data_IF_684966635895
#
_entry.id   IF_684966635895
#
_cell.length_a   1.000
_cell.length_b   1.000
_cell.length_c   1.000
_cell.angle_alpha   90.00
_cell.angle_beta   90.00
_cell.angle_gamma   90.00
#
_symmetry.space_group_name_H-M   'P 1'
#
loop_
_entity.id
_entity.type
_entity.pdbx_description
1 polymer ?
#
# COMPACT_ATOMS: atom_id res chain seq x y z
N UNK A 1 -46.97 35.28 61.91
CA UNK A 1 -45.74 34.70 61.87
C UNK A 1 -46.34 33.15 60.88
N UNK A 2 -45.44 33.00 59.77
CA UNK A 2 -45.68 31.59 59.45
C UNK A 2 -44.63 31.32 58.69
N UNK A 3 -44.16 30.22 59.26
CA UNK A 3 -42.38 30.22 58.62
C UNK A 3 -42.97 28.38 58.24
N UNK A 4 -42.81 28.44 56.55
CA UNK A 4 -42.28 27.40 55.99
C UNK A 4 -41.66 26.87 54.73
N UNK A 5 -40.89 27.51 54.81
CA UNK A 5 -39.72 27.89 53.98
C UNK A 5 -38.53 26.03 54.52
N UNK A 6 -37.99 25.70 55.38
CA UNK A 6 -37.37 24.89 55.37
C UNK A 6 -37.54 23.21 54.70
N UNK A 7 -39.01 22.82 55.44
CA UNK A 7 -39.29 21.71 54.75
C UNK A 7 -39.02 21.21 53.00
N UNK A 8 -39.37 21.98 52.21
CA UNK A 8 -39.37 21.94 50.34
C UNK A 8 -37.92 21.93 50.22
N UNK A 9 -37.05 22.23 50.87
CA UNK A 9 -35.90 22.28 50.29
C UNK A 9 -34.79 21.34 50.60
N UNK A 10 -35.54 20.16 51.61
CA UNK A 10 -34.68 19.13 52.18
C UNK A 10 -35.29 17.76 51.62
N UNK A 11 -36.87 18.24 51.09
CA UNK A 11 -37.50 16.78 49.60
C UNK A 11 -36.61 17.03 48.66
N UNK A 12 -36.22 17.98 48.17
CA UNK A 12 -35.40 18.29 46.45
C UNK A 12 -34.14 17.69 46.85
N UNK A 13 -33.48 17.27 47.99
CA UNK A 13 -31.96 17.36 47.74
C UNK A 13 -32.17 16.05 47.88
N UNK A 14 -33.22 15.35 48.50
CA UNK A 14 -33.05 13.88 49.02
C UNK A 14 -33.47 13.59 47.30
N UNK A 15 -34.29 13.72 46.77
CA UNK A 15 -34.40 13.23 45.18
C UNK A 15 -33.77 13.25 44.38
N UNK A 16 -32.56 14.56 44.41
CA UNK A 16 -31.63 14.81 43.33
C UNK A 16 -30.10 13.42 43.89
N UNK A 17 -30.31 13.39 45.38
CA UNK A 17 -29.15 12.42 45.45
C UNK A 17 -29.52 11.12 45.41
N UNK A 18 -31.24 10.58 45.19
CA UNK A 18 -31.70 9.52 45.05
C UNK A 18 -31.49 8.98 43.34
N UNK A 19 -31.94 10.17 42.76
CA UNK A 19 -31.16 10.06 41.13
C UNK A 19 -30.23 9.94 40.68
N UNK A 20 -29.01 10.28 41.62
CA UNK A 20 -27.31 10.40 41.17
C UNK A 20 -26.84 9.06 41.40
N UNK A 21 -27.42 8.55 42.72
CA UNK A 21 -27.06 6.80 43.21
C UNK A 21 -27.73 6.31 42.22
N UNK A 22 -29.25 6.33 42.22
CA UNK A 22 -29.62 5.59 40.60
C UNK A 22 -28.92 5.43 39.19
N UNK A 23 -28.40 6.52 38.70
CA UNK A 23 -27.16 7.03 37.54
C UNK A 23 -26.29 6.17 37.87
N UNK A 24 -25.30 6.07 39.07
CA UNK A 24 -24.22 5.36 39.26
C UNK A 24 -24.60 4.10 39.12
N UNK A 25 -25.74 3.35 39.87
CA UNK A 25 -25.97 1.98 39.49
C UNK A 25 -26.54 1.25 38.27
N UNK A 26 -26.39 1.98 37.13
CA UNK A 26 -27.23 1.67 35.82
C UNK A 26 -26.02 0.92 35.23
N UNK A 27 -25.87 -0.55 34.96
CA UNK A 27 -24.77 -1.12 34.22
C UNK A 27 -24.33 -0.40 33.33
N UNK A 28 -23.40 0.16 32.91
CA UNK A 28 -22.78 0.58 31.81
C UNK A 28 -23.10 -0.87 30.80
N UNK A 29 -23.51 -0.67 29.94
CA UNK A 29 -23.96 -1.82 28.76
C UNK A 29 -23.20 -1.68 28.02
N UNK A 30 -21.91 -2.19 27.86
CA UNK A 30 -21.20 -2.10 26.63
C UNK A 30 -22.10 -3.46 25.69
N UNK A 31 -22.51 -2.57 24.69
CA UNK A 31 -22.48 -3.42 23.85
C UNK A 31 -21.76 -3.57 22.98
N UNK A 32 -21.12 -4.78 22.72
CA UNK A 32 -20.11 -5.61 22.26
C UNK A 32 -20.50 -5.82 21.52
N UNK A 33 -20.70 -5.32 20.03
CA UNK A 33 -21.32 -5.45 18.80
C UNK A 33 -20.30 -6.92 18.44
N UNK A 34 -20.88 -8.36 18.27
CA UNK A 34 -20.61 -9.08 18.08
C UNK A 34 -19.63 -8.80 16.29
N UNK A 35 -18.17 -8.89 16.15
CA UNK A 35 -17.72 -8.45 15.01
C UNK A 35 -17.94 -9.64 14.19
N UNK A 36 -18.41 -8.92 12.89
CA UNK A 36 -19.22 -9.53 11.92
C UNK A 36 -18.01 -10.37 10.87
N UNK A 37 -18.21 -11.45 11.10
CA UNK A 37 -17.12 -12.60 9.83
C UNK A 37 -17.13 -12.02 8.69
N UNK A 38 -15.90 -11.43 8.07
CA UNK A 38 -15.83 -11.06 7.02
C UNK A 38 -15.71 -12.01 5.99
N UNK A 39 -15.74 -12.33 4.96
CA UNK A 39 -15.47 -13.60 3.92
C UNK A 39 -14.87 -12.78 3.00
N UNK A 40 -13.24 -12.81 2.99
CA UNK A 40 -12.35 -12.02 1.49
C UNK A 40 -11.84 -13.20 0.51
N UNK A 41 -12.27 -13.14 -0.92
CA UNK A 41 -11.82 -14.42 -1.58
C UNK A 41 -10.67 -13.10 -2.73
N UNK A 42 -10.45 -13.96 -3.56
CA UNK A 42 -9.60 -13.55 -4.94
C UNK A 42 -10.06 -14.50 -5.62
N UNK A 43 -11.17 -14.25 -6.59
CA UNK A 43 -11.69 -15.16 -7.35
C UNK A 43 -11.06 -16.01 -8.78
N UNK A 44 -11.35 -16.17 -9.84
CA UNK A 44 -10.75 -16.81 -10.63
C UNK A 44 -9.98 -15.57 -11.95
N UNK A 45 -9.16 -15.72 -12.11
CA UNK A 45 -7.99 -15.04 -13.11
C UNK A 45 -8.52 -15.26 -14.54
N UNK A 46 -8.46 -13.91 -15.17
CA UNK A 46 -8.95 -13.32 -16.84
C UNK A 46 -7.82 -13.04 -17.21
N UNK A 47 -7.91 -12.90 -18.48
CA UNK A 47 -6.78 -12.29 -19.13
C UNK A 47 -7.76 -11.44 -20.02
N UNK A 48 -7.45 -9.72 -19.93
CA UNK A 48 -8.31 -8.86 -20.67
C UNK A 48 -7.15 -7.83 -21.51
N UNK A 49 -7.48 -7.19 -22.59
CA UNK A 49 -6.63 -6.25 -23.36
C UNK A 49 -6.34 -5.21 -22.16
N UNK A 50 -4.80 -4.85 -22.21
CA UNK A 50 -4.25 -3.97 -21.55
C UNK A 50 -3.82 -2.51 -22.42
N UNK A 51 -4.85 -1.52 -21.68
CA UNK A 51 -4.18 0.12 -22.45
C UNK A 51 -3.16 0.52 -22.25
N UNK A 52 -2.09 0.56 -22.86
CA UNK A 52 -0.88 1.13 -22.77
C UNK A 52 -0.86 2.78 -23.01
N UNK A 53 -1.84 3.13 -23.95
CA UNK A 53 -2.42 4.48 -24.13
C UNK A 53 -2.68 5.36 -22.79
N UNK A 54 -1.87 6.20 -22.76
CA UNK A 54 -2.56 7.06 -21.72
C UNK A 54 -2.52 6.33 -19.95
N UNK A 55 -2.08 4.99 -19.84
CA UNK A 55 -2.05 4.78 -18.61
C UNK A 55 -0.78 5.09 -17.68
N UNK A 56 -0.25 5.94 -17.16
CA UNK A 56 0.62 6.21 -16.28
C UNK A 56 1.47 5.12 -15.46
N UNK A 57 0.81 3.99 -15.28
CA UNK A 57 1.67 2.72 -14.74
C UNK A 57 2.56 2.50 -16.07
N UNK A 58 2.45 1.99 -17.13
CA UNK A 58 2.75 1.74 -18.30
C UNK A 58 2.84 -0.02 -18.21
N UNK A 59 3.00 -0.14 -19.02
CA UNK A 59 3.72 -1.35 -19.02
C UNK A 59 5.19 -1.96 -18.89
N UNK A 60 5.52 -2.84 -18.25
CA UNK A 60 6.88 -2.97 -19.00
C UNK A 60 6.81 -3.46 -20.48
N UNK A 61 7.60 -3.14 -21.16
CA UNK A 61 7.84 -2.94 -22.84
C UNK A 61 7.05 -3.97 -23.65
N UNK A 62 6.84 -5.08 -23.64
CA UNK A 62 5.55 -5.72 -24.19
C UNK A 62 4.67 -6.33 -24.07
N UNK A 63 3.75 -6.30 -22.56
CA UNK A 63 3.01 -6.39 -22.07
C UNK A 63 1.51 -6.05 -22.61
N UNK A 64 1.26 -6.74 -23.30
CA UNK A 64 -0.35 -6.24 -24.35
C UNK A 64 -2.13 -6.79 -23.24
N UNK A 65 -1.76 -7.88 -22.31
CA UNK A 65 -2.43 -8.29 -21.22
C UNK A 65 -2.32 -8.30 -20.21
N UNK A 66 -3.49 -7.43 -19.00
CA UNK A 66 -3.23 -7.83 -17.95
C UNK A 66 -4.16 -9.00 -17.53
N UNK A 67 -3.41 -10.19 -16.62
CA UNK A 67 -4.24 -10.89 -15.75
C UNK A 67 -4.88 -10.41 -14.29
N UNK A 68 -6.90 -10.16 -14.66
CA UNK A 68 -6.82 -9.81 -13.70
C UNK A 68 -7.81 -11.15 -12.71
N UNK A 69 -8.14 -10.77 -11.44
CA UNK A 69 -8.93 -11.24 -10.67
C UNK A 69 -10.23 -10.46 -10.05
N UNK A 70 -11.47 -10.96 -9.54
CA UNK A 70 -12.58 -9.91 -8.92
C UNK A 70 -12.05 -10.17 -7.36
N UNK A 71 -11.68 -9.41 -6.87
CA UNK A 71 -11.80 -8.91 -5.15
C UNK A 71 -13.20 -9.11 -4.84
N UNK A 72 -13.71 -10.38 -4.00
CA UNK A 72 -14.70 -10.26 -3.28
C UNK A 72 -14.96 -10.41 -2.02
N UNK A 73 -16.11 -9.72 -1.09
CA UNK A 73 -15.87 -9.53 0.26
C UNK A 73 -17.65 -9.74 0.37
N UNK A 74 -17.49 -11.04 0.88
CA UNK A 74 -18.93 -11.10 1.65
C UNK A 74 -20.01 -11.55 0.82
N UNK A 75 -19.07 -12.41 -0.69
CA UNK A 75 -19.74 -12.52 -1.88
C UNK A 75 -20.02 -11.13 -2.98
N UNK A 76 -19.83 -10.25 -2.40
CA UNK A 76 -19.81 -9.04 -3.57
C UNK A 76 -18.72 -8.57 -4.03
N UNK A 77 -18.59 -8.63 -5.47
CA UNK A 77 -17.71 -8.13 -5.94
C UNK A 77 -17.40 -6.30 -5.61
N UNK A 78 -15.73 -6.09 -4.66
CA UNK A 78 -15.50 -4.93 -4.49
C UNK A 78 -14.25 -4.22 -5.57
N UNK A 79 -13.65 -5.38 -5.86
CA UNK A 79 -12.58 -4.47 -6.62
C UNK A 79 -11.89 -5.63 -8.24
N UNK A 80 -11.23 -5.20 -8.84
CA UNK A 80 -10.50 -6.02 -9.45
C UNK A 80 -9.11 -5.72 -9.27
N UNK A 81 -8.58 -6.75 -9.64
CA UNK A 81 -6.75 -6.68 -8.49
C UNK A 81 -6.22 -7.22 -10.35
N UNK A 82 -4.75 -7.22 -10.17
CA UNK A 82 -3.95 -7.81 -10.83
C UNK A 82 -2.55 -8.14 -10.18
N UNK A 83 -1.85 -9.22 -10.96
CA UNK A 83 -0.60 -10.00 -10.47
C UNK A 83 -0.79 -10.69 -9.43
N UNK A 84 0.61 -11.42 -8.79
CA UNK A 84 0.40 -12.40 -7.20
C UNK A 84 -0.39 -10.97 -5.99
N UNK A 85 -1.08 -11.81 -5.04
CA UNK A 85 -1.42 -10.98 -3.89
C UNK A 85 -0.46 -11.57 -3.06
N UNK A 86 0.15 -10.77 -2.16
CA UNK A 86 1.60 -11.02 -1.16
C UNK A 86 1.14 -10.84 0.25
N UNK A 87 0.83 -11.96 1.10
CA UNK A 87 0.47 -12.29 2.44
C UNK A 87 1.21 -11.46 3.24
N UNK A 88 1.10 -10.57 3.93
CA UNK A 88 1.84 -9.64 5.25
C UNK A 88 1.53 -10.20 6.13
N UNK A 89 0.14 -10.85 7.01
CA UNK A 89 -0.09 -11.52 7.81
C UNK A 89 -1.00 -12.76 7.96
N UNK A 90 -1.32 -13.67 8.36
CA UNK A 90 -2.47 -14.40 8.24
C UNK A 90 -4.10 -13.48 8.09
N UNK A 91 -3.63 -12.46 8.22
CA UNK A 91 -5.19 -11.90 8.21
C UNK A 91 -5.04 -10.76 7.25
N UNK A 92 -4.13 -10.40 6.88
CA UNK A 92 -4.00 -9.07 5.81
C UNK A 92 -2.94 -9.27 4.37
N UNK A 93 -3.22 -9.29 3.47
CA UNK A 93 -2.47 -8.94 2.11
C UNK A 93 -1.97 -7.92 1.11
N UNK A 94 -1.26 -7.72 0.31
CA UNK A 94 -1.39 -6.93 -0.50
C UNK A 94 -1.84 -7.26 -1.82
N UNK A 95 -2.12 -6.51 -2.78
CA UNK A 95 -2.60 -6.86 -4.17
C UNK A 95 -2.60 -5.41 -5.28
N UNK A 96 -1.97 -5.28 -6.38
CA UNK A 96 -2.60 -4.40 -7.17
C UNK A 96 -3.26 -4.35 -7.17
N UNK A 97 -4.36 -2.96 -7.48
CA UNK A 97 -5.85 -2.80 -7.79
C UNK A 97 -5.62 -2.70 -9.82
N UNK A 98 -6.51 -3.57 -10.60
CA UNK A 98 -6.87 -3.31 -11.91
C UNK A 98 -8.28 -2.50 -12.11
N UNK A 99 -7.68 -1.30 -12.81
CA UNK A 99 -9.12 -0.63 -13.19
C UNK A 99 -9.80 -0.69 -14.34
N UNK A 100 -10.91 -0.62 -14.47
CA UNK A 100 -11.69 -0.51 -15.85
C UNK A 100 -12.13 1.16 -15.96
N UNK A 101 -11.96 2.33 -16.76
CA UNK A 101 -11.77 3.40 -16.88
C UNK A 101 -12.60 3.57 -18.37
N UNK A 102 -13.25 4.30 -18.11
CA UNK A 102 -13.92 5.15 -19.54
C UNK A 102 -13.13 5.98 -20.15
N UNK A 103 -12.38 5.74 -21.13
CA UNK A 103 -11.63 6.68 -22.04
C UNK A 103 -12.09 7.12 -23.12
N UNK A 104 -13.73 7.33 -23.29
CA UNK A 104 -13.94 8.21 -24.30
C UNK A 104 -13.86 9.80 -24.12
N UNK A 105 -13.32 10.77 -25.32
CA UNK A 105 -13.39 12.19 -24.99
C UNK A 105 -14.80 12.54 -25.21
N UNK A 106 -14.97 13.89 -24.52
CA UNK A 106 -16.19 14.14 -25.05
C UNK A 106 -16.75 14.68 -25.72
N UNK A 107 -16.00 14.58 -27.17
CA UNK A 107 -16.11 14.75 -28.90
C UNK A 107 -16.15 13.00 -29.53
N UNK A 108 -16.06 12.32 -28.94
CA UNK A 108 -16.39 10.78 -29.67
C UNK A 108 -17.76 10.71 -29.91
N UNK A 109 -18.79 11.24 -28.85
CA UNK A 109 -19.72 10.77 -28.86
C UNK A 109 -20.62 11.23 -30.16
N UNK A 110 -20.44 12.53 -30.74
CA UNK A 110 -20.68 12.63 -32.42
C UNK A 110 -20.88 11.33 -33.53
N UNK A 111 -19.63 10.35 -33.00
CA UNK A 111 -19.26 9.28 -34.04
C UNK A 111 -20.03 8.14 -33.85
N UNK A 112 -21.24 7.86 -32.95
CA UNK A 112 -21.48 6.56 -32.76
C UNK A 112 -20.94 5.72 -31.56
N UNK A 113 -20.22 5.92 -31.07
CA UNK A 113 -19.32 4.98 -30.86
C UNK A 113 -19.20 5.48 -28.87
N UNK A 114 -19.94 5.53 -28.14
CA UNK A 114 -20.25 6.48 -26.77
C UNK A 114 -19.43 5.57 -25.76
N UNK A 115 -19.03 4.67 -25.84
CA UNK A 115 -18.12 4.46 -24.60
C UNK A 115 -16.61 3.34 -25.15
N UNK A 116 -15.73 3.84 -24.69
CA UNK A 116 -14.34 3.34 -24.79
C UNK A 116 -13.67 2.80 -23.55
N UNK A 117 -13.60 1.32 -23.02
CA UNK A 117 -13.48 1.18 -21.79
C UNK A 117 -12.12 -0.04 -21.80
N UNK A 118 -11.30 1.18 -21.17
CA UNK A 118 -10.06 0.39 -20.98
C UNK A 118 -9.32 -0.51 -19.85
N UNK A 119 -8.56 -0.82 -19.78
CA UNK A 119 -8.08 -1.48 -18.28
C UNK A 119 -6.99 -1.10 -18.16
N UNK A 120 -6.42 -0.66 -16.66
CA UNK A 120 -4.89 0.04 -16.70
C UNK A 120 -5.04 -0.46 -14.94
N UNK A 121 -3.13 -0.53 -14.63
CA UNK A 121 -3.02 -0.91 -13.20
C UNK A 121 -3.58 0.55 -12.53
N UNK A 122 -4.04 -0.17 -11.24
CA UNK A 122 -4.17 1.16 -10.69
C UNK A 122 -3.53 1.06 -9.26
N UNK A 123 -3.61 1.52 -7.75
CA UNK A 123 -2.74 1.74 -6.86
C UNK A 123 -2.95 -0.11 -6.32
N UNK A 124 -1.81 0.03 -4.97
CA UNK A 124 -1.74 -0.87 -4.45
C UNK A 124 -2.94 -0.94 -3.08
N UNK A 125 -3.64 -1.83 -2.61
CA UNK A 125 -4.21 -2.29 -2.15
C UNK A 125 -3.99 -3.17 -0.60
N UNK A 126 -4.23 -2.26 0.38
CA UNK A 126 -3.96 -3.29 1.31
C UNK A 126 -5.15 -4.18 1.93
N UNK A 127 -5.57 -5.45 2.22
CA UNK A 127 -6.89 -5.93 2.50
C UNK A 127 -6.72 -6.63 3.70
N UNK A 128 -7.87 -6.31 4.71
CA UNK A 128 -7.69 -7.24 5.94
C UNK A 128 -9.20 -8.05 5.16
N UNK A 129 -8.82 -9.44 5.93
CA UNK A 129 -9.66 -10.70 5.52
C UNK A 129 -10.57 -10.67 6.78
N UNK A 130 -10.48 -10.27 7.77
CA UNK A 130 -11.05 -10.42 8.80
C UNK A 130 -11.93 -9.04 9.24
N UNK A 131 -11.88 -8.11 8.79
CA UNK A 131 -12.55 -7.13 9.03
C UNK A 131 -13.39 -6.64 7.15
N UNK A 132 -12.82 -6.99 6.17
CA UNK A 132 -12.86 -7.44 5.16
C UNK A 132 -12.65 -5.59 4.00
N UNK A 133 -12.00 -5.32 5.19
CA UNK A 133 -12.00 -3.50 4.97
C UNK A 133 -10.63 -3.55 3.48
N UNK A 134 -10.71 -2.84 2.56
CA UNK A 134 -9.88 -2.52 1.40
C UNK A 134 -9.15 -0.87 1.53
N UNK A 135 -7.93 -0.81 2.29
CA UNK A 135 -7.21 0.73 1.87
C UNK A 135 -6.16 0.35 0.79
N UNK A 136 -6.39 1.81 0.08
CA UNK A 136 -5.45 2.04 -1.15
C UNK A 136 -4.49 2.59 -0.68
N UNK A 137 -3.06 1.85 -0.96
CA UNK A 137 -1.86 2.08 -0.26
C UNK A 137 -1.40 3.70 -0.81
N UNK A 138 -0.29 4.29 -0.01
CA UNK A 138 0.32 5.23 -0.68
C UNK A 138 1.87 4.90 0.14
N UNK A 139 2.49 4.64 -1.56
CA UNK A 139 3.45 4.13 -1.72
C UNK A 139 4.52 5.67 -1.65
N UNK A 140 5.22 6.35 -0.87
CA UNK A 140 6.18 7.79 -1.56
C UNK A 140 6.69 7.13 -2.24
N UNK A 141 6.66 8.59 -3.54
CA UNK A 141 7.62 8.77 -4.63
C UNK A 141 8.25 7.24 -5.74
N UNK A 142 6.45 6.42 -5.39
CA UNK A 142 6.09 5.58 -6.17
C UNK A 142 5.97 5.73 -7.67
N UNK A 143 6.51 5.19 -8.78
CA UNK A 143 6.20 5.78 -10.07
C UNK A 143 6.31 4.03 -10.63
N UNK A 144 5.04 3.66 -11.16
CA UNK A 144 4.91 2.16 -11.61
C UNK A 144 5.73 2.32 -12.63
N UNK A 145 6.12 3.30 -13.72
CA UNK A 145 6.46 3.54 -15.20
C UNK A 145 8.42 3.70 -14.75
N UNK A 146 8.75 3.92 -13.67
CA UNK A 146 10.45 4.20 -12.88
C UNK A 146 10.64 2.11 -12.97
N UNK A 147 9.83 1.55 -12.33
CA UNK A 147 9.97 0.18 -11.42
C UNK A 147 9.03 -0.65 -10.22
N UNK A 148 8.68 -1.57 -10.78
CA UNK A 148 8.26 -2.69 -10.03
C UNK A 148 8.15 -2.97 -8.37
N UNK A 149 6.95 -3.03 -7.47
CA UNK A 149 7.41 -3.41 -6.11
C UNK A 149 7.53 -4.23 -5.57
N UNK A 150 8.80 -4.34 -5.32
CA UNK A 150 8.63 -6.54 -4.25
C UNK A 150 8.59 -5.85 -3.34
N UNK A 151 7.91 -7.08 -2.64
CA UNK A 151 7.43 -7.27 -1.94
C UNK A 151 8.24 -7.66 -0.50
N UNK A 152 8.46 -7.94 0.31
CA UNK A 152 8.97 -8.76 1.63
C UNK A 152 7.77 -8.52 3.22
N UNK A 153 7.78 -9.49 3.77
CA UNK A 153 6.44 -9.19 5.15
C UNK A 153 5.87 -7.87 4.83
N UNK A 154 6.13 -6.73 5.77
CA UNK A 154 5.71 -5.53 5.64
C UNK A 154 6.37 -4.34 4.86
N UNK A 155 7.45 -4.78 4.64
CA UNK A 155 7.77 -4.01 3.63
C UNK A 155 8.12 -4.24 2.31
N UNK A 156 7.91 -2.88 1.28
CA UNK A 156 8.14 -2.41 -0.08
C UNK A 156 9.30 -1.87 -0.43
N UNK A 157 9.81 -2.52 -1.45
CA UNK A 157 10.98 -2.19 -2.30
C UNK A 157 10.96 -1.91 -3.64
N UNK A 158 11.25 -0.61 -3.73
CA UNK A 158 11.26 -0.29 -5.39
C UNK A 158 12.23 1.00 -5.47
N UNK A 159 12.24 1.28 -7.01
CA UNK A 159 12.88 2.64 -7.05
C UNK A 159 11.38 3.36 -7.68
N UNK A 160 12.15 4.85 -6.97
CA UNK A 160 11.01 6.44 -6.68
C UNK A 160 11.71 7.02 -7.60
N UNK A 161 11.08 8.09 -8.04
CA UNK A 161 11.69 9.88 -8.57
C UNK A 161 11.12 10.19 -7.45
N UNK A 162 11.83 11.22 -7.00
CA UNK A 162 11.87 12.44 -5.70
C UNK A 162 10.69 13.49 -6.34
N UNK A 163 10.14 14.22 -5.53
CA UNK A 163 8.86 15.25 -5.96
C UNK A 163 9.38 16.01 -7.44
N UNK A 164 10.59 16.41 -7.61
CA UNK A 164 11.22 17.07 -8.49
C UNK A 164 11.44 16.28 -10.10
N UNK A 165 11.05 14.88 -10.07
CA UNK A 165 11.24 13.95 -11.36
C UNK A 165 12.15 13.87 -11.88
N UNK A 166 13.54 14.18 -11.11
CA UNK A 166 15.13 14.31 -11.93
C UNK A 166 16.17 13.38 -10.83
N UNK A 167 15.39 13.00 -9.65
CA UNK A 167 16.32 12.02 -9.33
C UNK A 167 15.75 10.94 -9.04
N UNK A 168 17.05 9.53 -9.30
CA UNK A 168 16.34 8.45 -8.92
C UNK A 168 16.27 7.98 -7.84
N UNK A 169 16.20 7.18 -7.17
CA UNK A 169 15.96 6.88 -5.64
C UNK A 169 15.61 5.80 -5.56
N UNK A 170 16.48 4.70 -4.06
CA UNK A 170 16.50 3.19 -3.85
C UNK A 170 15.24 3.73 -2.59
N UNK A 171 14.05 3.27 -2.41
CA UNK A 171 12.96 3.33 -1.22
C UNK A 171 12.77 2.24 -1.30
N UNK A 172 12.13 1.76 0.26
CA UNK A 172 11.75 1.17 1.12
C UNK A 172 10.44 1.79 2.33
N UNK A 173 9.51 1.39 1.98
CA UNK A 173 8.88 1.92 2.82
C UNK A 173 7.82 0.35 3.29
N UNK A 174 7.58 0.88 4.97
CA UNK A 174 7.16 -0.20 5.92
C UNK A 174 5.71 0.29 5.99
N UNK A 175 4.21 -0.62 5.62
CA UNK A 175 3.22 -0.45 5.76
C UNK A 175 2.53 0.23 6.87
N UNK A 176 2.91 -0.23 7.93
CA UNK A 176 2.57 1.23 9.33
C UNK A 176 2.70 2.31 9.47
N UNK A 177 4.52 2.75 8.49
CA UNK A 177 4.95 3.80 8.67
C UNK A 177 4.46 5.16 7.93
N UNK A 178 4.45 6.30 8.35
CA UNK A 178 3.74 7.22 7.90
C UNK A 178 5.07 7.48 6.82
N UNK A 179 6.53 7.36 7.17
CA UNK A 179 7.38 7.58 6.14
C UNK A 179 8.34 6.19 5.54
N UNK A 180 8.80 6.82 4.01
CA UNK A 180 9.51 5.64 4.00
C UNK A 180 10.91 5.43 5.05
N UNK A 181 11.17 4.06 5.04
CA UNK A 181 12.36 3.28 6.05
C UNK A 181 13.21 4.04 5.45
N UNK A 182 13.61 3.85 4.23
CA UNK A 182 15.13 4.11 3.34
C UNK A 182 14.64 5.00 2.05
N UNK A 183 15.28 6.07 1.97
CA UNK A 183 15.16 6.95 0.45
C UNK A 183 16.22 7.06 0.46
N UNK A 184 17.33 6.62 -0.19
CA UNK A 184 18.28 6.58 -1.03
C UNK A 184 18.95 7.29 -2.22
N UNK A 185 19.35 8.47 -3.09
CA UNK A 185 19.95 8.62 -4.18
C UNK A 185 20.41 7.70 -4.64
N UNK A 186 19.51 7.17 -5.51
CA UNK A 186 20.75 6.42 -6.83
C UNK A 186 21.69 7.41 -7.96
N UNK A 187 20.81 7.78 -8.65
CA UNK A 187 21.22 8.69 -9.51
C UNK A 187 20.81 10.18 -9.97
N UNK A 188 21.16 10.87 -10.96
CA UNK A 188 20.34 11.64 -11.90
C UNK A 188 19.01 11.11 -12.70
N UNK A 189 17.89 11.39 -12.74
CA UNK A 189 16.80 11.13 -13.41
C UNK A 189 16.27 11.66 -14.94
N UNK A 190 16.84 11.50 -15.80
CA UNK A 190 16.30 12.02 -17.45
C UNK A 190 15.19 11.02 -18.04
N UNK A 191 13.67 11.88 -17.95
CA UNK A 191 12.30 11.40 -18.45
C UNK A 191 12.76 11.01 -19.84
N UNK A 192 13.15 11.96 -20.62
CA UNK A 192 13.49 11.28 -21.87
C UNK A 192 14.27 10.57 -22.33
N UNK A 193 15.42 10.64 -21.73
CA UNK A 193 16.73 8.80 -22.00
C UNK A 193 16.56 8.46 -20.75
N UNK A 194 15.90 7.13 -20.49
CA UNK A 194 15.94 5.94 -19.19
C UNK A 194 16.13 4.79 -20.11
N UNK A 195 16.72 3.84 -19.29
CA UNK A 195 15.88 2.38 -19.57
C UNK A 195 14.91 2.19 -18.62
N UNK A 196 13.70 1.60 -19.25
CA UNK A 196 12.66 0.75 -18.95
C UNK A 196 12.59 -0.88 -18.68
N UNK A 197 12.52 -0.86 -17.62
CA UNK A 197 12.35 0.12 -16.08
C UNK A 197 13.87 0.54 -15.62
N UNK A 198 13.71 1.36 -15.35
CA UNK A 198 14.60 2.14 -14.50
C UNK A 198 15.72 1.32 -13.39
N UNK A 199 14.93 0.50 -12.88
CA UNK A 199 16.12 -0.52 -11.69
C UNK A 199 15.74 -1.98 -12.54
N UNK A 200 16.00 -3.01 -11.89
CA UNK A 200 15.66 -4.26 -12.09
C UNK A 200 14.72 -4.55 -10.69
N UNK A 201 14.07 -5.64 -10.71
CA UNK A 201 13.55 -5.97 -9.28
C UNK A 201 14.35 -5.99 -7.53
N UNK A 202 14.27 -5.55 -6.66
CA UNK A 202 15.10 -5.09 -5.49
C UNK A 202 15.05 -6.94 -5.19
N UNK A 203 16.06 -7.26 -4.67
CA UNK A 203 16.37 -8.19 -3.99
C UNK A 203 16.80 -7.90 -2.89
N UNK A 204 15.62 -9.36 -1.75
CA UNK A 204 15.29 -8.76 -0.76
C UNK A 204 16.33 -10.43 -0.17
N UNK A 205 17.12 -9.96 0.78
CA UNK A 205 17.90 -11.14 2.00
C UNK A 205 17.36 -11.37 3.05
N UNK A 206 17.04 -12.40 3.82
CA UNK A 206 16.17 -12.64 5.04
C UNK A 206 16.75 -12.44 5.93
N UNK A 207 18.16 -13.16 6.43
CA UNK A 207 19.60 -12.83 7.14
C UNK A 207 20.81 -12.88 7.08
N UNK A 208 21.15 -11.44 7.46
CA UNK A 208 20.53 -9.92 7.61
C UNK A 208 19.36 -9.14 6.55
N UNK A 209 18.43 -9.05 7.35
CA UNK A 209 17.34 -8.70 6.93
C UNK A 209 18.11 -7.39 5.99
N UNK A 210 18.07 -7.71 4.95
CA UNK A 210 18.35 -6.58 3.99
C UNK A 210 17.86 -6.96 2.41
N UNK A 211 18.22 -5.49 2.11
CA UNK A 211 17.80 -4.93 0.34
C UNK A 211 18.61 -4.73 -0.87
N UNK A 212 18.27 -5.31 -1.72
CA UNK A 212 19.74 -4.78 -2.77
C UNK A 212 18.93 -3.90 -4.37
N UNK A 213 19.32 -3.13 -4.62
CA UNK A 213 18.90 -2.32 -5.78
C UNK A 213 19.92 -2.27 -6.87
N UNK A 214 19.39 -2.77 -8.18
CA UNK A 214 20.61 -2.47 -8.98
C UNK A 214 19.83 -1.40 -10.17
N UNK A 215 20.22 -0.21 -10.61
CA UNK A 215 20.22 0.70 -11.25
C UNK A 215 20.48 0.18 -12.56
N UNK A 216 19.18 0.26 -13.82
CA UNK A 216 19.94 -0.40 -15.06
C UNK A 216 20.82 0.57 -16.16
N UNK A 217 22.06 0.65 -15.76
CA UNK A 217 23.34 1.00 -15.90
C UNK A 217 24.42 1.46 -14.88
N UNK A 218 23.69 1.60 -14.13
CA UNK A 218 24.15 1.81 -12.82
C UNK A 218 24.67 0.38 -11.77
N UNK A 219 25.37 0.55 -10.71
CA UNK A 219 26.29 -0.27 -9.83
C UNK A 219 25.14 -0.67 -8.43
N UNK A 220 25.38 -1.85 -8.23
CA UNK A 220 24.17 -2.68 -7.37
C UNK A 220 24.32 -1.73 -6.17
N UNK A 221 23.59 -1.41 -5.07
CA UNK A 221 23.42 -1.12 -3.77
C UNK A 221 22.81 -1.93 -2.98
N UNK A 222 23.04 -1.83 -1.99
CA UNK A 222 22.67 -2.90 -0.82
C UNK A 222 22.43 -2.28 0.74
N UNK A 223 21.92 -2.75 1.47
CA UNK A 223 21.20 -1.90 2.63
C UNK A 223 20.85 -3.17 3.98
N UNK A 224 21.50 -3.01 4.90
CA UNK A 224 20.74 -3.84 6.02
C UNK A 224 19.70 -2.69 6.43
N UNK A 225 18.60 -3.57 7.02
CA UNK A 225 17.40 -2.83 7.66
C UNK A 225 17.47 -3.26 9.38
N UNK A 226 18.01 -2.37 10.35
CA UNK A 226 17.81 -2.44 11.51
C UNK A 226 16.88 -1.40 12.10
N UNK A 227 15.85 -1.99 12.58
CA UNK A 227 15.03 -1.59 12.93
C UNK A 227 14.25 -0.87 12.43
N UNK A 228 13.75 0.59 12.84
CA UNK A 228 13.30 1.68 12.04
C UNK A 228 14.28 2.28 11.15
N UNK A 229 15.67 1.95 10.95
CA UNK A 229 16.70 2.47 10.38
C UNK A 229 17.30 1.28 9.20
N UNK A 230 17.87 2.40 8.29
CA UNK A 230 18.80 1.67 7.16
C UNK A 230 20.04 1.93 7.01
N UNK A 231 21.02 1.24 6.86
CA UNK A 231 22.30 1.29 6.93
C UNK A 231 23.48 1.05 5.08
N UNK A 232 23.85 1.51 4.58
CA UNK A 232 24.06 1.12 3.61
C UNK A 232 25.51 0.03 3.89
N UNK A 233 25.48 -0.91 2.88
CA UNK A 233 26.73 -1.72 3.09
C UNK A 233 27.34 -1.17 2.60
N UNK A 234 29.09 -0.73 2.07
CA UNK A 234 29.99 -0.66 1.61
C UNK A 234 30.53 -2.04 1.20
N UNK A 235 30.00 -2.70 -0.06
CA UNK A 235 30.80 -3.61 -0.62
C UNK A 235 32.43 -3.26 -0.80
N UNK A 236 33.12 -3.80 0.55
CA UNK A 236 34.30 -3.73 0.50
C UNK A 236 35.06 -4.38 -0.69
N UNK A 237 36.36 -3.67 -1.40
CA UNK A 237 37.05 -4.08 -2.54
C UNK A 237 37.43 -5.62 -1.75
N UNK A 238 37.11 -6.32 -3.50
CA UNK A 238 37.68 -7.58 -3.48
C UNK A 238 39.74 -7.71 -2.67
N UNK A 239 39.32 -8.52 -1.49
CA UNK A 239 40.63 -8.52 -0.99
C UNK A 239 41.31 -9.65 -1.91
N UNK A 240 42.41 -8.69 -2.77
CA UNK A 240 43.80 -9.54 -3.23
C UNK A 240 44.07 -10.83 -2.53
N UNK A 241 43.43 -11.77 -2.82
CA UNK A 241 44.28 -13.20 -1.92
C UNK A 241 45.72 -13.12 -2.53
N UNK A 242 46.76 -12.65 -1.60
CA UNK A 242 48.36 -12.95 -1.10
C UNK A 242 48.46 -14.29 -2.23
N UNK A 243 49.53 -14.37 -2.55
CA UNK A 243 50.21 -15.74 -3.45
C UNK A 243 50.88 -16.91 -2.48
N UNK A 244 50.71 -18.08 -2.33
CA UNK A 244 51.23 -18.79 -1.28
C UNK A 244 52.96 -18.61 -2.05
N UNK A 245 53.91 -17.92 -1.22
CA UNK A 245 55.33 -18.28 -1.25
C UNK A 245 55.52 -20.29 -0.52
N UNK A 246 56.53 -20.37 -2.01
CA UNK A 246 56.96 -21.22 -1.45
C UNK A 246 58.60 -21.46 -2.48
#
# INVERSE_FOLDING_TARGET
MRGYPCAVLTILRASLLFALLLALFLPARSAVAAAKVHVVALGGAKKVPYSLEGDPAGATGDEKNLTIRPLVVDGKLKEWTTGPAHDITDRSFVVRRALQLNDALPDDKGGGKSSHWVWQKGPWLLIDRVSGRITALHLADYDPAVSEVVWFRDYAAYCGLNTGGHQLYAVVSQIAARRPLLAKKLGPWDPEHHATPACAPAAWQREPLRVAFTPNGGQPSSFDLVGLSAVLVEDGDAAEAEGPGR
#
